data_IF_716225513838
#
_entry.id   IF_716225513838
#
_cell.length_a   1.000
_cell.length_b   1.000
_cell.length_c   1.000
_cell.angle_alpha   90.00
_cell.angle_beta   90.00
_cell.angle_gamma   90.00
#
_symmetry.space_group_name_H-M   'P 1'
#
loop_
_entity.id
_entity.type
_entity.pdbx_description
1 polymer ?
#
# COMPACT_ATOMS: atom_id res chain seq x y z
N UNK A 1 3.09 11.11 10.04
CA UNK A 1 1.86 10.75 11.10
C UNK A 1 0.84 9.26 10.78
N UNK A 2 1.61 8.32 9.84
CA UNK A 2 0.80 7.31 9.50
C UNK A 2 1.91 6.37 10.82
N UNK A 3 2.41 6.61 10.77
CA UNK A 3 3.56 5.79 12.24
C UNK A 3 3.14 6.62 13.57
N UNK A 4 2.42 7.56 14.04
CA UNK A 4 1.98 7.83 14.91
C UNK A 4 -0.07 7.69 15.25
N UNK A 5 -0.18 6.71 13.82
CA UNK A 5 -1.90 6.20 14.24
C UNK A 5 -1.88 4.94 14.21
N UNK A 6 -1.27 4.42 13.86
CA UNK A 6 -0.30 3.28 13.79
C UNK A 6 0.72 3.15 15.84
N UNK A 7 0.99 4.15 15.99
CA UNK A 7 0.93 4.64 17.12
C UNK A 7 0.15 4.62 18.11
N UNK A 8 -0.77 4.93 18.16
CA UNK A 8 -1.80 5.30 18.74
C UNK A 8 -3.04 4.04 18.86
N UNK A 9 -2.71 3.31 18.06
CA UNK A 9 -3.74 1.86 17.87
C UNK A 9 -3.09 0.72 18.90
N UNK A 10 -1.60 0.74 19.13
CA UNK A 10 -1.04 0.33 19.89
C UNK A 10 -0.73 0.96 21.44
N UNK A 11 -1.50 2.00 21.59
CA UNK A 11 -0.99 3.36 22.43
C UNK A 11 -0.98 3.21 23.76
N UNK A 12 -1.81 1.41 24.45
CA UNK A 12 -1.13 0.99 25.40
C UNK A 12 -0.18 0.59 25.49
N UNK A 13 0.85 0.38 24.70
CA UNK A 13 2.31 0.23 24.53
C UNK A 13 2.91 0.68 23.58
N UNK A 14 3.02 1.88 24.06
CA UNK A 14 4.02 3.28 23.29
C UNK A 14 5.13 2.91 22.79
N UNK A 15 5.97 2.31 23.76
CA UNK A 15 7.38 1.33 23.55
C UNK A 15 7.62 0.58 22.91
N UNK A 16 6.51 -0.62 22.79
CA UNK A 16 6.72 -1.95 22.26
C UNK A 16 6.57 -2.02 20.44
N UNK A 17 5.78 -0.73 19.97
CA UNK A 17 5.67 -1.16 18.32
C UNK A 17 6.87 -0.33 17.94
N UNK A 18 7.65 0.50 18.69
CA UNK A 18 8.62 1.75 18.24
C UNK A 18 9.93 0.66 18.50
N UNK A 19 9.77 -0.13 19.71
CA UNK A 19 10.84 -1.70 19.65
C UNK A 19 10.92 -2.35 18.60
N UNK A 20 9.76 -2.74 18.18
CA UNK A 20 9.29 -4.13 17.77
C UNK A 20 9.88 -3.64 15.96
N UNK A 21 10.05 -2.37 15.67
CA UNK A 21 10.51 -2.02 14.62
C UNK A 21 11.89 -1.47 14.67
N UNK A 22 12.35 -1.13 15.31
CA UNK A 22 14.21 -0.77 15.72
C UNK A 22 14.65 -2.79 15.85
N UNK A 23 13.73 -3.65 16.38
CA UNK A 23 14.47 -4.84 16.63
C UNK A 23 14.47 -5.60 15.10
N UNK A 24 13.41 -5.40 14.12
CA UNK A 24 13.48 -5.61 12.85
C UNK A 24 14.36 -4.90 12.18
N UNK A 25 15.14 -3.57 12.04
CA UNK A 25 15.81 -3.44 11.42
C UNK A 25 16.67 -3.94 11.59
N UNK A 26 17.22 -3.79 12.88
CA UNK A 26 18.65 -4.51 13.21
C UNK A 26 18.44 -6.02 12.63
N UNK A 27 17.91 -7.02 13.28
CA UNK A 27 17.65 -8.06 12.55
C UNK A 27 18.19 -8.29 10.80
N UNK A 28 17.11 -7.33 10.33
CA UNK A 28 17.39 -7.13 9.03
C UNK A 28 18.83 -7.12 8.62
N UNK A 29 19.61 -5.93 9.76
CA UNK A 29 20.98 -6.16 9.00
C UNK A 29 21.90 -7.08 9.52
N UNK A 30 21.25 -7.76 10.29
CA UNK A 30 22.72 -9.40 10.56
C UNK A 30 22.84 -9.68 9.10
N UNK A 31 23.96 -10.67 9.29
CA UNK A 31 24.57 -11.39 7.96
C UNK A 31 23.91 -13.27 8.19
N UNK A 32 23.53 -13.39 9.46
CA UNK A 32 22.92 -14.41 9.43
C UNK A 32 21.03 -14.14 8.72
N UNK A 33 20.76 -12.89 9.20
CA UNK A 33 19.58 -12.97 8.60
C UNK A 33 19.64 -12.79 6.50
N UNK A 34 20.87 -12.63 6.43
CA UNK A 34 21.08 -12.21 5.47
C UNK A 34 20.87 -13.36 4.63
N UNK A 35 21.85 -14.51 4.64
CA UNK A 35 22.17 -15.80 4.35
C UNK A 35 20.84 -16.75 4.20
N UNK A 36 20.10 -16.40 5.34
CA UNK A 36 19.08 -17.16 5.63
C UNK A 36 17.70 -16.72 4.62
N UNK A 37 17.83 -15.19 4.11
CA UNK A 37 16.75 -14.93 3.13
C UNK A 37 17.27 -15.56 2.06
N UNK A 38 18.69 -15.80 1.27
CA UNK A 38 19.02 -16.78 -0.03
C UNK A 38 18.47 -18.37 0.00
N UNK A 39 18.52 -18.58 1.01
CA UNK A 39 18.25 -20.26 1.40
C UNK A 39 15.91 -20.17 1.56
N UNK A 40 15.98 -19.08 2.18
CA UNK A 40 14.52 -19.30 2.87
C UNK A 40 13.53 -18.20 1.95
N UNK A 41 14.05 -17.64 0.88
CA UNK A 41 13.42 -16.31 0.51
C UNK A 41 12.09 -16.68 -0.16
N UNK A 42 11.48 -17.92 -0.37
CA UNK A 42 9.74 -18.22 -0.61
C UNK A 42 9.45 -18.29 0.68
N UNK A 43 9.52 -19.09 1.78
CA UNK A 43 9.13 -19.25 3.00
C UNK A 43 8.91 -18.19 3.85
N UNK A 44 9.58 -17.00 3.71
CA UNK A 44 9.69 -16.09 4.80
C UNK A 44 8.70 -15.28 4.20
N UNK A 45 7.68 -14.61 5.34
CA UNK A 45 6.60 -14.32 5.17
C UNK A 45 6.98 -12.85 5.74
N UNK A 46 5.79 -11.82 5.72
CA UNK A 46 5.35 -10.31 6.49
C UNK A 46 6.42 -10.22 6.63
N UNK A 47 7.46 -9.06 7.96
CA UNK A 47 8.34 -8.14 8.47
C UNK A 47 9.81 -9.15 8.07
N UNK A 48 9.72 -10.83 8.20
CA UNK A 48 10.41 -10.95 8.21
C UNK A 48 11.07 -11.82 6.30
N UNK A 49 10.18 -11.21 5.45
CA UNK A 49 10.25 -11.46 4.34
C UNK A 49 11.82 -10.09 4.12
N UNK A 50 12.55 -10.72 2.87
CA UNK A 50 13.51 -9.62 2.26
C UNK A 50 12.72 -8.32 2.08
N UNK A 51 13.49 -7.43 1.81
CA UNK A 51 12.23 -6.13 1.25
C UNK A 51 10.87 -5.49 2.01
N UNK A 52 10.79 -6.41 2.35
CA UNK A 52 9.64 -6.12 3.17
C UNK A 52 8.80 -4.39 3.39
N UNK A 53 10.17 -3.78 4.07
CA UNK A 53 10.28 -2.56 4.85
C UNK A 53 11.23 -1.65 3.53
N UNK A 54 12.31 -2.21 3.83
CA UNK A 54 13.41 -1.59 2.48
C UNK A 54 13.56 -1.61 1.27
N UNK A 55 12.91 -0.67 0.47
CA UNK A 55 12.80 -0.82 -1.52
C UNK A 55 13.89 -1.50 -1.61
N UNK A 56 15.27 -1.23 -1.50
CA UNK A 56 16.58 -1.04 -1.56
C UNK A 56 16.61 -3.03 -1.72
N UNK A 57 16.68 -3.63 -0.09
CA UNK A 57 16.33 -4.76 -0.17
C UNK A 57 14.87 -5.28 -1.13
N UNK A 58 14.34 -5.06 -1.56
CA UNK A 58 12.94 -5.38 -2.30
C UNK A 58 13.87 -5.55 -4.28
N UNK A 59 14.35 -4.81 -4.65
CA UNK A 59 15.28 -5.32 -5.70
C UNK A 59 16.11 -6.25 -5.61
N UNK A 60 16.68 -6.76 -4.86
CA UNK A 60 17.85 -7.95 -4.22
C UNK A 60 16.69 -8.96 -4.42
N UNK A 61 15.18 -9.08 -3.57
CA UNK A 61 14.31 -9.99 -3.60
C UNK A 61 13.85 -10.45 -5.07
N UNK A 62 13.80 -8.96 -5.57
CA UNK A 62 13.36 -9.73 -7.32
C UNK A 62 14.33 -10.46 -8.29
N UNK A 63 15.67 -9.76 -7.66
CA UNK A 63 16.98 -10.84 -8.54
C UNK A 63 17.39 -11.91 -8.22
N UNK A 64 17.28 -12.33 -6.81
CA UNK A 64 16.80 -13.83 -5.98
C UNK A 64 15.66 -14.53 -6.28
N UNK A 65 14.37 -14.17 -6.89
CA UNK A 65 13.46 -15.05 -7.08
C UNK A 65 13.47 -14.68 -8.81
N UNK A 66 14.17 -14.30 -9.22
CA UNK A 66 14.22 -14.01 -11.05
C UNK A 66 13.13 -13.35 -11.49
N UNK A 67 12.53 -12.59 -10.92
CA UNK A 67 11.31 -11.56 -10.93
C UNK A 67 11.46 -10.42 -11.79
N UNK A 68 10.91 -10.29 -13.03
CA UNK A 68 11.75 -9.20 -13.68
C UNK A 68 10.96 -7.85 -13.02
N UNK A 69 9.41 -7.70 -12.70
CA UNK A 69 8.95 -7.12 -12.08
C UNK A 69 7.65 -7.20 -10.98
N UNK A 70 7.28 -6.24 -10.18
CA UNK A 70 6.32 -6.92 -9.51
C UNK A 70 5.51 -5.71 -8.94
N UNK A 71 4.13 -5.96 -8.66
CA UNK A 71 2.84 -5.00 -8.52
C UNK A 71 3.07 -4.91 -6.94
N UNK A 72 3.42 -3.93 -6.45
CA UNK A 72 3.05 -3.32 -5.13
C UNK A 72 1.97 -3.03 -4.81
N UNK A 73 1.36 -4.35 -3.56
CA UNK A 73 0.46 -3.60 -2.72
C UNK A 73 0.36 -2.86 -1.37
N UNK A 74 -0.11 -2.28 -0.85
CA UNK A 74 -0.07 -2.05 0.44
C UNK A 74 -1.02 -2.60 1.62
N UNK A 75 -0.25 -3.47 1.70
CA UNK A 75 -1.38 -5.08 2.56
C UNK A 75 -1.48 -4.16 4.17
N UNK A 76 -0.45 -3.72 4.81
CA UNK A 76 -1.32 -3.57 6.29
C UNK A 76 -2.31 -2.31 6.31
N UNK A 77 -1.90 -1.42 5.34
CA UNK A 77 -2.82 0.11 5.15
C UNK A 77 -4.36 -0.35 4.54
N UNK A 78 -4.19 -1.04 4.23
CA UNK A 78 -5.36 -1.54 2.69
C UNK A 78 -6.42 -2.13 3.62
N UNK A 79 -6.03 -3.36 4.59
CA UNK A 79 -7.21 -3.23 5.82
C UNK A 79 -7.53 -2.26 6.83
N UNK A 80 -7.15 -1.14 6.91
CA UNK A 80 -8.08 0.40 7.56
C UNK A 80 -8.41 0.89 6.86
N UNK A 81 -7.77 1.10 5.35
CA UNK A 81 -8.52 1.73 4.45
C UNK A 81 -10.11 1.31 4.28
N UNK A 82 -9.99 0.22 4.01
CA UNK A 82 -11.74 -0.41 4.00
C UNK A 82 -12.18 -0.67 5.12
N UNK A 83 -11.85 -0.55 6.16
CA UNK A 83 -12.73 -0.32 7.89
C UNK A 83 -12.82 1.81 7.54
N UNK A 84 -12.13 2.18 7.42
CA UNK A 84 -12.29 3.41 6.79
C UNK A 84 -13.60 3.79 6.20
N UNK A 85 -13.52 2.86 4.94
CA UNK A 85 -14.65 3.59 3.76
C UNK A 85 -15.78 3.18 4.47
N UNK A 86 -16.22 2.30 4.90
CA UNK A 86 -17.06 2.54 5.82
C UNK A 86 -17.65 2.85 7.15
N UNK A 87 -16.57 3.98 7.39
CA UNK A 87 -16.73 4.84 8.52
C UNK A 87 -17.25 5.92 8.67
N UNK A 88 -17.61 6.78 9.18
CA UNK A 88 -18.01 8.34 9.76
C UNK A 88 -16.83 9.23 9.01
N UNK A 89 -15.65 9.27 9.66
CA UNK A 89 -14.48 10.02 9.19
C UNK A 89 -14.26 9.90 7.81
N UNK A 90 -15.21 10.79 6.80
CA UNK A 90 -14.18 10.99 5.58
C UNK A 90 -12.92 11.58 5.40
N UNK A 91 -12.76 12.75 6.31
CA UNK A 91 -11.45 13.01 6.64
C UNK A 91 -10.18 12.52 6.87
N UNK A 92 -11.11 11.43 7.51
CA UNK A 92 -9.21 10.39 7.86
C UNK A 92 -9.37 9.57 6.73
N UNK A 93 -10.08 8.78 6.32
CA UNK A 93 -10.57 8.03 4.99
C UNK A 93 -9.39 8.47 3.99
N UNK A 94 -9.32 9.98 3.62
CA UNK A 94 -8.67 10.45 2.53
C UNK A 94 -7.51 10.76 2.75
N UNK A 95 -7.64 11.03 4.32
CA UNK A 95 -6.04 12.27 4.60
C UNK A 95 -4.76 10.32 4.68
N UNK A 96 -5.76 9.61 5.52
CA UNK A 96 -4.81 8.27 5.85
C UNK A 96 -4.65 7.63 4.10
N UNK A 97 -5.27 7.47 2.93
CA UNK A 97 -5.36 6.69 1.53
C UNK A 97 -3.74 7.68 1.07
N UNK A 98 -4.07 8.98 1.30
CA UNK A 98 -3.30 10.06 0.48
C UNK A 98 -1.42 10.31 1.28
N UNK A 99 -1.79 9.45 2.43
CA UNK A 99 -0.52 9.29 2.88
C UNK A 99 0.69 7.51 2.92
N UNK A 100 -0.46 6.83 2.80
CA UNK A 100 -0.56 5.59 2.28
C UNK A 100 -0.40 5.77 0.95
N UNK A 101 -0.84 6.22 -0.11
CA UNK A 101 -0.18 6.07 -1.54
C UNK A 101 1.03 6.71 -1.65
N UNK A 102 1.35 8.22 -1.25
CA UNK A 102 2.52 8.91 -1.10
C UNK A 102 3.80 7.75 -0.62
N UNK A 103 3.59 7.24 0.08
CA UNK A 103 4.31 6.44 1.07
C UNK A 103 5.14 4.78 0.19
N UNK A 104 3.91 4.83 -0.42
CA UNK A 104 3.70 3.61 -1.72
C UNK A 104 4.78 3.70 -2.80
N UNK A 105 4.48 5.05 -3.55
CA UNK A 105 4.98 5.37 -4.29
C UNK A 105 6.61 5.67 -4.26
N UNK A 106 6.85 6.17 -3.12
CA UNK A 106 8.36 6.75 -2.74
C UNK A 106 9.01 5.42 -1.78
N UNK A 107 8.11 4.29 -1.53
CA UNK A 107 8.94 2.57 -1.15
C UNK A 107 9.06 2.65 -3.10
N UNK A 108 8.56 2.37 -3.75
CA UNK A 108 8.42 1.84 -5.37
C UNK A 108 9.55 2.77 -6.07
N UNK A 109 10.01 4.65 -5.69
CA UNK A 109 10.64 5.05 -6.70
C UNK A 109 12.29 4.81 -6.56
N UNK A 110 13.06 4.01 -5.72
CA UNK A 110 14.42 3.20 -5.90
C UNK A 110 14.72 2.47 -7.39
N UNK A 111 13.24 1.42 -7.54
CA UNK A 111 13.62 0.54 -8.55
C UNK A 111 12.57 0.93 -9.60
N UNK A 112 12.66 1.16 -10.89
CA UNK A 112 11.50 0.61 -11.86
C UNK A 112 10.91 -0.77 -12.04
N UNK A 113 11.26 -1.29 -11.62
CA UNK A 113 10.54 -3.03 -11.64
C UNK A 113 9.48 -2.84 -10.07
N UNK A 114 9.69 -2.20 -9.58
CA UNK A 114 8.39 -1.90 -8.18
C UNK A 114 7.60 -1.23 -8.57
N UNK A 115 6.37 -1.72 -8.77
CA UNK A 115 5.31 -1.08 -9.49
C UNK A 115 4.22 -0.30 -8.65
N UNK A 116 3.73 0.42 -7.89
CA UNK A 116 3.38 1.06 -6.81
C UNK A 116 1.37 1.05 -7.06
N UNK A 117 1.03 0.06 -6.39
CA UNK A 117 -0.39 -0.07 -6.69
C UNK A 117 -1.27 0.98 -5.36
N UNK A 118 -1.79 1.83 -5.71
CA UNK A 118 -2.51 2.99 -5.06
C UNK A 118 -3.91 3.08 -4.73
N UNK A 119 -4.07 2.82 -3.34
CA UNK A 119 -5.35 2.92 -3.11
C UNK A 119 -6.64 4.19 -3.27
N UNK A 120 -7.74 4.26 -3.93
CA UNK A 120 -8.76 5.05 -4.12
C UNK A 120 -10.02 4.65 -3.82
N UNK A 121 -9.61 5.83 -2.21
CA UNK A 121 -11.08 5.27 -1.95
C UNK A 121 -12.44 5.85 -2.50
N UNK A 122 -14.05 5.82 -2.79
CA UNK A 122 -15.01 5.59 -3.44
C UNK A 122 -16.18 6.34 -2.45
N UNK A 123 -15.56 6.45 -1.33
CA UNK A 123 -16.68 7.34 -0.58
C UNK A 123 -17.31 8.06 -0.77
N UNK A 124 -16.11 9.29 -1.05
CA UNK A 124 -16.78 10.67 -1.96
C UNK A 124 -16.11 10.66 -3.26
N UNK A 125 -17.11 11.20 -3.73
CA UNK A 125 -16.94 11.26 -5.07
C UNK A 125 -15.88 12.06 -6.08
N UNK A 126 -16.09 13.43 -5.33
CA UNK A 126 -15.19 14.60 -5.87
C UNK A 126 -13.72 14.11 -5.30
N UNK A 127 -13.31 13.73 -3.95
CA UNK A 127 -12.41 13.43 -3.53
C UNK A 127 -11.91 12.24 -4.34
N UNK A 128 -12.72 11.40 -4.91
CA UNK A 128 -12.15 10.13 -4.86
C UNK A 128 -11.78 10.36 -6.52
N UNK A 129 -12.00 11.09 -7.39
CA UNK A 129 -11.02 11.75 -8.25
C UNK A 129 -10.33 12.74 -8.16
N UNK A 130 -9.79 13.68 -7.13
CA UNK A 130 -9.08 14.39 -6.71
C UNK A 130 -8.06 13.11 -6.57
N UNK A 131 -8.04 12.22 -5.87
CA UNK A 131 -7.03 11.34 -5.07
C UNK A 131 -6.48 10.64 -6.11
N UNK A 132 -6.86 10.03 -7.79
CA UNK A 132 -7.23 8.89 -8.49
C UNK A 132 -6.46 10.09 -9.04
N UNK A 133 -6.15 11.50 -9.87
CA UNK A 133 -5.74 12.28 -10.50
C UNK A 133 -4.26 12.38 -9.82
N UNK A 134 -4.05 12.60 -8.49
CA UNK A 134 -3.26 12.63 -8.30
C UNK A 134 -2.32 11.41 -7.78
N UNK A 135 -2.77 10.17 -7.52
CA UNK A 135 -1.97 8.82 -7.58
C UNK A 135 -1.35 8.84 -8.86
N UNK A 136 -1.79 9.11 -10.06
CA UNK A 136 -1.76 8.75 -11.38
C UNK A 136 -0.32 10.06 -11.92
N UNK A 137 -0.69 11.19 -11.74
CA UNK A 137 0.12 12.02 -11.22
C UNK A 137 1.85 11.71 -11.03
N UNK A 138 1.68 11.10 -10.14
CA UNK A 138 2.74 11.29 -8.81
C UNK A 138 3.25 9.73 -9.03
N UNK A 139 2.92 9.11 -10.62
CA UNK A 139 3.52 7.65 -11.13
C UNK A 139 2.91 5.82 -10.14
N UNK A 140 1.80 5.91 -9.98
CA UNK A 140 0.70 4.95 -9.60
C UNK A 140 0.72 3.81 -11.07
N UNK A 141 1.48 2.92 -10.57
CA UNK A 141 1.01 1.91 -11.85
C UNK A 141 -0.19 1.07 -11.84
N UNK A 142 -1.09 1.18 -11.05
CA UNK A 142 -2.09 0.73 -10.64
C UNK A 142 -3.13 1.48 -9.84
N UNK A 143 -4.61 1.75 -10.05
CA UNK A 143 -5.46 1.95 -8.80
C UNK A 143 -6.02 0.89 -8.36
N UNK A 144 -5.91 0.96 -6.97
CA UNK A 144 -7.03 -0.16 -6.13
C UNK A 144 -7.75 0.77 -5.74
N UNK A 145 -8.93 -0.27 -5.76
CA UNK A 145 -10.19 0.27 -5.38
C UNK A 145 -11.04 -0.73 -3.83
N UNK A 146 -11.52 -0.13 -3.30
CA UNK A 146 -12.62 -1.01 -2.68
C UNK A 146 -12.79 -2.42 -3.14
N UNK A 147 -13.26 -3.53 -2.85
CA UNK A 147 -14.04 -4.32 -3.26
C UNK A 147 -15.06 -4.44 -2.49
N UNK A 148 -15.82 -4.04 -1.87
CA UNK A 148 -17.11 -3.53 -0.93
C UNK A 148 -17.56 -2.04 -1.93
N UNK A 149 -18.81 -2.23 -1.87
CA UNK A 149 -19.41 -1.10 -2.54
C UNK A 149 -19.68 0.03 -1.35
N UNK A 150 -19.33 2.08 -1.96
CA UNK A 150 -19.82 2.17 -0.68
C UNK A 150 -21.34 2.43 -0.65
N UNK A 151 -20.71 3.24 1.06
CA UNK A 151 -22.21 3.07 1.43
C UNK A 151 -23.71 3.80 0.80
N UNK A 152 -23.38 5.16 0.07
CA UNK A 152 -24.22 6.13 -0.32
C UNK A 152 -24.64 5.48 -1.94
N UNK A 153 -23.35 4.82 -2.78
CA UNK A 153 -23.56 4.77 -3.93
C UNK A 153 -23.01 3.35 -4.79
N UNK A 154 -23.34 2.88 -5.80
CA UNK A 154 -22.78 1.75 -6.34
C UNK A 154 -21.28 2.00 -6.61
N UNK A 155 -20.64 0.86 -6.69
CA UNK A 155 -18.92 0.83 -7.65
C UNK A 155 -19.21 1.75 -9.03
N UNK A 156 -20.37 0.86 -9.75
CA UNK A 156 -20.67 2.10 -11.23
C UNK A 156 -21.50 3.19 -11.07
N UNK A 157 -21.81 3.78 -10.31
CA UNK A 157 -22.13 4.95 -10.18
C UNK A 157 -21.51 6.32 -11.34
N UNK A 158 -22.18 6.87 -12.20
CA UNK A 158 -22.00 7.56 -13.18
C UNK A 158 -20.73 8.56 -12.93
N UNK A 159 -20.63 9.20 -11.47
CA UNK A 159 -19.88 10.13 -11.23
C UNK A 159 -18.56 9.50 -10.55
N UNK A 160 -18.40 8.42 -10.90
CA UNK A 160 -16.92 7.73 -10.62
C UNK A 160 -16.28 7.53 -12.29
N UNK A 161 -16.96 7.63 -13.48
CA UNK A 161 -16.72 7.58 -14.60
C UNK A 161 -15.13 8.78 -15.17
N UNK A 162 -15.06 9.50 -14.44
CA UNK A 162 -13.84 9.92 -14.88
C UNK A 162 -12.54 10.04 -13.98
N UNK A 163 -13.12 9.08 -13.24
CA UNK A 163 -11.92 8.03 -12.63
C UNK A 163 -11.65 6.32 -13.52
N UNK A 164 -12.27 6.18 -14.04
CA UNK A 164 -12.45 5.25 -15.02
C UNK A 164 -12.06 5.82 -16.41
N UNK A 165 -11.95 6.77 -17.09
CA UNK A 165 -11.74 7.57 -18.01
C UNK A 165 -9.89 7.86 -17.31
N UNK A 166 -9.56 8.45 -16.77
CA UNK A 166 -8.55 9.06 -16.29
C UNK A 166 -7.62 7.45 -16.69
N UNK A 167 -8.00 6.11 -15.75
CA UNK A 167 -7.39 5.05 -15.56
C UNK A 167 -6.97 4.74 -17.02
N UNK A 168 -7.82 4.36 -18.00
CA UNK A 168 -8.01 4.13 -19.44
C UNK A 168 -7.24 5.05 -20.40
N UNK A 169 -7.06 6.15 -20.03
CA UNK A 169 -6.41 7.44 -20.81
C UNK A 169 -4.40 7.27 -20.44
N UNK A 170 -4.47 6.59 -19.12
CA UNK A 170 -2.87 6.52 -18.64
C UNK A 170 -2.59 5.29 -18.66
N UNK A 171 -3.46 3.93 -19.65
CA UNK A 171 -3.24 3.01 -19.39
C UNK A 171 -3.13 2.21 -18.35
N UNK A 172 -3.20 2.83 -16.94
CA UNK A 172 -2.61 1.68 -15.86
C UNK A 172 -4.12 1.12 -15.30
N UNK A 173 -4.24 -0.25 -14.86
CA UNK A 173 -4.68 -0.64 -14.79
C UNK A 173 -5.93 -0.51 -13.36
N UNK A 174 -7.23 -1.10 -13.27
CA UNK A 174 -7.94 -0.76 -12.24
C UNK A 174 -7.80 -2.63 -11.36
N UNK A 175 -7.65 -2.42 -10.34
CA UNK A 175 -7.75 -3.52 -9.41
C UNK A 175 -8.64 -3.76 -7.91
N UNK A 176 -9.56 -4.95 -8.20
CA UNK A 176 -9.79 -4.93 -7.10
C UNK A 176 -9.08 -6.27 -6.25
N UNK A 177 -9.04 -5.76 -4.70
CA UNK A 177 -8.31 -6.83 -3.82
C UNK A 177 -9.35 -7.39 -3.08
N UNK A 178 -9.72 -8.66 -3.20
CA UNK A 178 -10.26 -9.40 -2.14
C UNK A 178 -9.79 -9.52 -1.04
N UNK A 179 -9.76 -10.33 0.16
CA UNK A 179 -9.50 -11.00 1.14
C UNK A 179 -8.96 -10.21 2.46
N UNK A 180 -9.89 -9.13 2.93
CA UNK A 180 -9.22 -8.25 4.29
C UNK A 180 -11.09 -8.43 4.62
N UNK A 181 -10.86 -10.27 5.29
CA UNK A 181 -11.97 -10.23 6.22
C UNK A 181 -11.29 -10.53 7.57
#
# INVERSE_FOLDING_TARGET
>A
KIQLAFRDRFAGNKGLAQTYFEDIDKHHQTETYRIKNVEELMIRKNYEALGSFNSHDRSEALDLLGVQSQLIFPTSPNVWLESLEHGSDINMLYSVARATNRAQIDFCSGDSRLLPATYIPLADIEKSIEIAKLAIKSGSSALLIPWACPKNHSTSHIGLDPIWSMAEESGIPILFHVGSA
#
